data_IF_071305738040
#
_entry.id   IF_071305738040
#
_cell.length_a   1.000
_cell.length_b   1.000
_cell.length_c   1.000
_cell.angle_alpha   90.00
_cell.angle_beta   90.00
_cell.angle_gamma   90.00
#
_symmetry.space_group_name_H-M   'P 1'
#
loop_
_entity.id
_entity.type
_entity.pdbx_description
1 polymer ?
#
# COMPACT_ATOMS: atom_id res chain seq x y z
N UNK A 1 1.35 -23.40 3.72
CA UNK A 1 1.83 -23.24 2.70
C UNK A 1 0.54 -24.12 1.65
N UNK A 2 0.04 -23.31 0.91
CA UNK A 2 -0.98 -23.96 -0.22
C UNK A 2 -0.42 -25.02 -0.97
N UNK A 3 -0.98 -26.14 -1.41
CA UNK A 3 -0.92 -26.66 -2.13
C UNK A 3 -0.18 -26.22 -3.73
N UNK A 4 -0.87 -24.76 -3.67
CA UNK A 4 -0.39 -24.20 -5.53
C UNK A 4 0.72 -23.56 -4.84
N UNK A 5 1.32 -23.47 -4.10
CA UNK A 5 2.53 -22.95 -3.68
C UNK A 5 3.83 -23.58 -3.27
N UNK A 6 3.70 -24.99 -3.36
CA UNK A 6 4.33 -26.57 -3.26
C UNK A 6 4.46 -27.00 -4.72
N UNK A 7 3.62 -26.19 -5.72
CA UNK A 7 4.22 -26.59 -6.72
C UNK A 7 5.19 -25.70 -7.28
N UNK A 8 5.47 -24.61 -7.15
CA UNK A 8 6.21 -23.44 -7.26
C UNK A 8 7.77 -24.21 -7.58
N UNK A 9 8.26 -24.10 -8.90
CA UNK A 9 9.75 -24.74 -8.72
C UNK A 9 10.21 -23.39 -7.61
N UNK A 10 11.32 -24.04 -7.02
CA UNK A 10 11.99 -23.39 -6.19
C UNK A 10 13.02 -22.55 -6.77
N UNK A 11 13.68 -22.26 -7.28
CA UNK A 11 14.17 -21.32 -8.46
C UNK A 11 13.19 -19.95 -8.69
N UNK A 12 12.17 -20.43 -9.04
CA UNK A 12 11.11 -19.58 -8.95
C UNK A 12 10.62 -18.60 -8.00
N UNK A 13 10.33 -20.20 -7.06
CA UNK A 13 10.11 -18.96 -5.40
C UNK A 13 10.52 -18.08 -4.96
N UNK A 14 12.19 -18.63 -5.20
CA UNK A 14 13.24 -17.88 -4.41
C UNK A 14 13.34 -16.65 -5.37
N UNK A 15 13.45 -16.47 -6.43
CA UNK A 15 13.02 -14.79 -7.38
C UNK A 15 11.81 -14.44 -6.89
N UNK A 16 10.45 -14.91 -7.12
CA UNK A 16 9.40 -14.23 -6.16
C UNK A 16 10.07 -13.21 -4.81
N UNK A 17 10.47 -14.53 -3.98
CA UNK A 17 10.80 -13.82 -2.55
C UNK A 17 12.35 -12.68 -2.45
N UNK A 18 12.75 -12.51 -3.38
CA UNK A 18 14.22 -11.79 -3.54
C UNK A 18 14.29 -10.92 -4.36
N UNK A 19 12.91 -11.04 -5.50
CA UNK A 19 12.43 -9.31 -6.14
C UNK A 19 11.21 -8.94 -6.38
N UNK A 20 10.46 -9.51 -5.82
CA UNK A 20 8.78 -9.84 -5.74
C UNK A 20 7.91 -9.86 -7.30
N UNK A 21 8.80 -10.49 -8.31
CA UNK A 21 8.27 -10.67 -9.68
C UNK A 21 7.40 -11.60 -9.61
N UNK A 22 5.87 -12.14 -9.71
CA UNK A 22 4.86 -12.56 -9.86
C UNK A 22 4.94 -13.45 -11.66
N UNK A 23 5.60 -12.22 -12.10
CA UNK A 23 5.22 -12.68 -13.74
C UNK A 23 5.43 -14.09 -14.29
N UNK A 24 6.56 -15.00 -13.43
CA UNK A 24 7.05 -16.35 -13.86
C UNK A 24 5.09 -17.47 -13.40
N UNK A 25 4.59 -16.54 -12.26
CA UNK A 25 3.96 -17.71 -11.82
C UNK A 25 2.27 -17.63 -12.88
N UNK A 26 1.49 -19.21 -12.62
CA UNK A 26 0.51 -19.15 -13.02
C UNK A 26 -0.83 -18.45 -12.46
N UNK A 27 -1.94 -17.71 -13.24
CA UNK A 27 -3.06 -17.38 -12.24
C UNK A 27 -3.04 -18.41 -11.11
N UNK A 28 -3.48 -19.45 -11.36
CA UNK A 28 -3.19 -20.12 -9.89
C UNK A 28 -2.27 -20.10 -8.79
N UNK A 29 -1.40 -20.15 -8.81
CA UNK A 29 -0.24 -19.78 -8.48
C UNK A 29 -0.43 -18.41 -7.66
N UNK A 30 -0.62 -17.09 -8.41
CA UNK A 30 -0.69 -15.99 -8.07
C UNK A 30 -1.53 -16.02 -7.10
N UNK A 31 -2.64 -16.56 -7.48
CA UNK A 31 -4.08 -16.25 -6.11
C UNK A 31 -3.44 -17.05 -4.95
N UNK A 32 -2.90 -18.11 -5.03
CA UNK A 32 -2.49 -19.17 -3.90
C UNK A 32 -2.11 -18.08 -3.21
N UNK A 33 -0.63 -17.21 -3.50
CA UNK A 33 0.78 -16.34 -3.39
C UNK A 33 -0.48 -14.96 -2.97
N UNK A 34 -1.21 -14.44 -3.06
CA UNK A 34 -1.90 -13.47 -3.10
C UNK A 34 -2.61 -13.56 -1.68
N UNK A 35 -3.24 -14.54 -1.74
CA UNK A 35 -3.67 -14.94 -0.62
C UNK A 35 -2.82 -15.42 0.61
N UNK A 36 -2.14 -16.32 0.53
CA UNK A 36 -0.75 -16.68 1.59
C UNK A 36 -0.48 -14.92 2.12
N UNK A 37 0.03 -14.07 1.21
CA UNK A 37 0.46 -12.61 1.73
C UNK A 37 -0.75 -12.26 2.25
N UNK A 38 -2.28 -12.28 2.08
CA UNK A 38 -2.93 -11.61 3.34
C UNK A 38 -3.19 -12.05 4.50
N UNK A 39 -2.84 -13.64 4.55
CA UNK A 39 -2.99 -14.18 5.75
C UNK A 39 -1.92 -14.03 6.53
N UNK A 40 -0.88 -13.38 5.98
CA UNK A 40 0.47 -13.40 6.74
C UNK A 40 0.10 -12.41 7.61
N UNK A 41 -0.38 -11.12 7.18
CA UNK A 41 -0.54 -10.15 7.29
C UNK A 41 -2.08 -10.06 8.04
N UNK A 42 -2.95 -10.63 8.56
CA UNK A 42 -4.39 -11.04 8.68
C UNK A 42 -4.94 -9.98 7.84
N UNK A 43 -4.89 -10.05 7.01
CA UNK A 43 -5.79 -9.26 5.80
C UNK A 43 -6.91 -9.73 5.17
N UNK A 44 -7.93 -9.32 5.08
CA UNK A 44 -9.06 -10.06 4.38
C UNK A 44 -9.26 -10.51 2.99
N UNK A 45 -8.45 -11.51 1.90
CA UNK A 45 -8.26 -11.12 0.92
C UNK A 45 -9.44 -10.64 -0.56
N UNK A 46 -10.34 -10.64 0.25
CA UNK A 46 -12.08 -10.25 -0.34
C UNK A 46 -12.21 -8.63 -0.83
N UNK A 47 -11.07 -7.89 0.39
CA UNK A 47 -11.28 -6.28 -0.04
C UNK A 47 -10.16 -6.27 -0.33
N UNK A 48 -9.46 -6.94 -1.62
CA UNK A 48 -8.26 -6.32 -2.38
C UNK A 48 -7.51 -5.34 -1.86
N UNK A 49 -6.81 -5.89 -0.94
CA UNK A 49 -5.72 -5.06 0.09
C UNK A 49 -4.74 -4.68 -0.77
N UNK A 50 -4.23 -5.53 -1.53
CA UNK A 50 -3.17 -5.44 -2.87
C UNK A 50 -3.65 -5.37 -4.29
N UNK A 51 -2.80 -4.41 -5.06
CA UNK A 51 -3.27 -4.29 -6.45
C UNK A 51 -2.38 -5.13 -7.02
N UNK A 52 -1.96 -5.65 -8.52
CA UNK A 52 -1.35 -5.90 -9.11
C UNK A 52 -0.68 -5.13 -10.06
N UNK A 53 0.79 -4.51 -10.24
CA UNK A 53 1.78 -3.59 -10.81
C UNK A 53 2.21 -3.99 -11.49
N UNK A 54 2.17 -3.73 -13.14
CA UNK A 54 3.35 -3.74 -13.99
C UNK A 54 4.49 -2.68 -13.27
N UNK A 55 5.70 -2.84 -12.98
CA UNK A 55 7.02 -1.98 -13.24
C UNK A 55 8.52 -2.68 -13.63
N UNK A 56 8.54 -1.71 -14.29
CA UNK A 56 9.90 -2.26 -15.02
C UNK A 56 10.16 -3.59 -15.51
N UNK A 57 8.51 -4.32 -16.02
CA UNK A 57 8.79 -5.39 -16.81
C UNK A 57 8.49 -6.60 -15.75
N UNK A 58 8.56 -6.11 -14.60
CA UNK A 58 7.97 -7.04 -13.30
C UNK A 58 6.87 -6.95 -12.72
N UNK A 59 6.24 -7.70 -12.48
CA UNK A 59 4.54 -7.93 -12.16
C UNK A 59 4.69 -8.16 -10.58
N UNK A 60 4.44 -6.97 -9.72
CA UNK A 60 4.24 -7.13 -8.30
C UNK A 60 3.29 -6.65 -7.41
N UNK A 61 3.05 -7.30 -6.28
CA UNK A 61 1.89 -7.07 -5.25
C UNK A 61 1.69 -5.02 -4.62
N UNK A 62 1.31 -4.71 -4.98
CA UNK A 62 1.32 -3.37 -3.91
C UNK A 62 -0.07 -3.02 -3.21
N UNK A 63 0.74 -2.52 -1.92
CA UNK A 63 -0.60 -2.29 -0.90
C UNK A 63 -1.29 -1.14 -1.07
N UNK A 64 -2.67 -1.07 -1.19
CA UNK A 64 -3.06 0.07 -1.74
C UNK A 64 -3.64 0.44 -0.48
N UNK A 65 -4.97 1.83 -0.22
CA UNK A 65 -5.37 2.03 0.92
C UNK A 65 -6.30 1.35 1.64
N UNK A 66 -6.63 -0.02 0.98
CA UNK A 66 -7.65 -0.79 1.69
C UNK A 66 -6.65 -1.56 2.45
N UNK A 67 -5.62 -2.27 2.00
CA UNK A 67 -4.37 -2.55 3.29
C UNK A 67 -4.38 -1.81 4.23
N UNK A 68 -3.73 -0.39 3.83
CA UNK A 68 -3.44 0.71 5.36
C UNK A 68 -4.34 0.54 5.73
N UNK A 69 -6.15 0.82 5.61
CA UNK A 69 -7.19 0.66 6.21
C UNK A 69 -6.98 -0.73 7.12
N UNK A 70 -7.19 -1.32 6.94
CA UNK A 70 -7.36 -2.79 7.59
C UNK A 70 -5.96 -3.11 8.96
N UNK A 71 -4.94 -2.51 8.11
CA UNK A 71 -3.63 -2.71 9.29
C UNK A 71 -3.90 -1.70 10.30
N UNK A 72 -4.53 -0.77 10.42
CA UNK A 72 -4.58 0.64 11.31
C UNK A 72 -6.04 0.07 12.00
N UNK A 73 -6.84 -0.70 11.72
CA UNK A 73 -8.18 -1.23 12.87
C UNK A 73 -7.54 -2.30 13.25
N UNK A 74 -6.46 -3.09 12.79
CA UNK A 74 -6.27 -4.63 13.11
C UNK A 74 -5.05 -4.81 14.55
N UNK A 75 -4.41 -2.95 14.57
CA UNK A 75 -3.62 -2.83 15.32
C UNK A 75 -3.61 -1.53 16.09
N UNK A 76 -4.76 -1.08 15.97
CA UNK A 76 -5.76 -0.36 16.94
C UNK A 76 -4.46 1.43 16.85
N UNK A 77 -4.41 1.35 15.66
CA UNK A 77 -4.02 2.82 14.89
C UNK A 77 -4.23 4.03 14.92
N UNK A 78 -4.19 5.02 15.69
CA UNK A 78 -5.00 6.53 15.37
C UNK A 78 -3.91 6.79 14.63
N UNK A 79 -5.00 7.92 13.89
CA UNK A 79 -4.28 8.82 12.76
C UNK A 79 -4.93 10.15 13.06
N UNK A 80 -3.51 10.97 12.65
CA UNK A 80 -4.29 12.08 12.87
C UNK A 80 -3.35 13.34 11.67
N UNK A 81 -3.83 14.71 11.73
CA UNK A 81 -3.04 15.41 10.53
C UNK A 81 -2.56 16.15 10.87
N UNK A 82 -1.77 16.63 11.89
CA UNK A 82 -1.24 17.56 12.63
C UNK A 82 -0.52 18.59 11.50
N UNK A 83 -0.13 18.63 10.39
CA UNK A 83 0.62 19.62 9.82
C UNK A 83 -0.19 19.62 8.59
N UNK A 84 -0.81 20.95 7.42
CA UNK A 84 -1.21 20.83 6.15
C UNK A 84 -0.97 22.31 6.04
N UNK A 85 0.15 22.21 4.29
CA UNK A 85 0.64 23.67 4.22
C UNK A 85 0.63 23.47 2.65
N UNK A 86 0.54 24.50 2.02
CA UNK A 86 0.91 24.75 0.62
C UNK A 86 2.08 25.55 0.58
N UNK A 87 3.28 25.32 -0.19
CA UNK A 87 4.54 25.57 -0.78
C UNK A 87 4.43 26.19 -2.21
N UNK A 88 4.69 27.01 -2.79
CA UNK A 88 4.91 26.99 -4.50
C UNK A 88 3.95 26.15 -5.16
N UNK A 89 2.34 26.10 -4.89
CA UNK A 89 1.53 25.57 -5.57
C UNK A 89 1.46 23.45 -5.19
N UNK A 90 2.30 23.48 -4.38
CA UNK A 90 2.53 22.01 -3.72
C UNK A 90 1.73 22.30 -2.47
N UNK A 91 0.92 21.10 -2.65
CA UNK A 91 0.22 21.09 -1.21
C UNK A 91 0.72 19.66 0.07
N UNK A 92 1.13 20.10 0.95
CA UNK A 92 1.90 18.76 1.45
C UNK A 92 1.29 18.52 3.14
N UNK A 93 1.02 17.58 3.17
CA UNK A 93 0.16 16.74 4.28
C UNK A 93 0.73 16.10 5.03
N UNK A 94 0.84 16.31 6.68
CA UNK A 94 1.78 15.23 7.55
C UNK A 94 0.50 14.59 8.52
N UNK A 95 0.91 13.38 7.73
CA UNK A 95 0.16 12.05 8.60
C UNK A 95 0.92 11.90 10.47
N UNK A 96 0.21 11.80 11.29
CA UNK A 96 1.06 11.13 12.05
C UNK A 96 0.33 9.61 12.81
N UNK A 97 0.85 8.52 12.98
CA UNK A 97 -0.15 7.10 13.50
C UNK A 97 0.29 7.20 14.77
N UNK A 98 -0.64 6.53 15.33
CA UNK A 98 0.20 6.58 16.99
C UNK A 98 -0.46 4.94 17.51
N UNK A 99 0.50 4.29 18.52
CA UNK A 99 -0.05 2.87 18.75
C UNK A 99 0.80 2.42 19.91
N UNK A 100 0.28 2.16 21.07
CA UNK A 100 1.11 1.69 21.87
C UNK A 100 2.32 2.24 22.56
N UNK A 101 1.96 3.74 22.76
CA UNK A 101 3.17 4.37 23.06
C UNK A 101 3.96 4.79 21.71
N UNK A 102 4.19 4.63 20.50
CA UNK A 102 5.05 4.73 19.46
C UNK A 102 4.19 5.59 18.41
N UNK A 103 4.36 6.55 17.69
CA UNK A 103 4.71 7.80 17.13
C UNK A 103 5.47 7.80 15.67
N UNK A 104 4.89 7.80 14.60
CA UNK A 104 5.35 7.71 13.72
C UNK A 104 5.16 8.88 12.57
N UNK A 105 5.72 9.94 11.66
CA UNK A 105 4.73 10.74 10.62
C UNK A 105 5.63 10.13 9.61
N UNK A 106 4.38 10.44 8.57
CA UNK A 106 4.75 10.47 6.97
C UNK A 106 4.44 11.73 6.21
N UNK A 107 4.74 11.90 5.43
CA UNK A 107 4.17 13.38 4.33
C UNK A 107 3.92 13.04 3.23
N UNK A 108 2.61 13.57 2.70
CA UNK A 108 2.33 13.04 1.37
C UNK A 108 2.18 14.49 0.06
N UNK A 109 2.38 14.74 -0.87
CA UNK A 109 2.52 15.67 -1.23
C UNK A 109 2.18 15.67 -2.88
N UNK A 110 1.11 16.59 -3.30
CA UNK A 110 0.62 16.45 -4.48
C UNK A 110 0.42 18.33 -5.17
N UNK A 111 1.11 18.35 -6.54
CA UNK A 111 1.15 19.52 -7.25
C UNK A 111 -0.72 20.16 -7.58
N UNK A 112 -0.66 21.25 -7.31
CA UNK A 112 -1.68 22.08 -7.25
C UNK A 112 -1.79 23.15 -8.44
N UNK A 113 -0.50 23.22 -9.64
CA UNK A 113 -0.38 23.58 -10.90
C UNK A 113 -2.05 23.72 -11.45
N UNK A 114 -1.91 24.56 -11.81
CA UNK A 114 -3.01 24.49 -13.08
C UNK A 114 -4.39 23.78 -12.68
N UNK A 115 -4.36 22.90 -11.91
CA UNK A 115 -5.57 22.33 -11.21
C UNK A 115 -6.91 23.47 -10.43
N UNK A 116 -7.93 23.34 -10.77
CA UNK A 116 -8.88 24.00 -10.31
C UNK A 116 -10.15 22.96 -9.94
N UNK A 117 -11.05 23.50 -8.95
CA UNK A 117 -12.10 22.77 -8.98
C UNK A 117 -12.12 21.51 -8.53
N UNK A 118 -12.58 20.60 -8.97
CA UNK A 118 -13.04 19.23 -8.45
C UNK A 118 -11.32 18.70 -8.80
N UNK A 119 -10.86 19.08 -9.62
CA UNK A 119 -9.45 18.43 -10.29
C UNK A 119 -8.74 18.52 -8.98
N UNK A 120 -8.93 19.62 -8.32
CA UNK A 120 -7.94 20.40 -6.65
C UNK A 120 -8.65 19.88 -5.74
N UNK A 121 -9.16 19.55 -5.72
CA UNK A 121 -10.03 18.80 -4.49
C UNK A 121 -9.49 17.54 -4.35
N UNK A 122 -9.78 16.85 -5.65
CA UNK A 122 -9.25 15.21 -5.56
C UNK A 122 -7.38 15.06 -5.31
N UNK A 123 -7.15 16.36 -5.57
CA UNK A 123 -5.40 16.25 -5.52
C UNK A 123 -5.31 16.50 -4.49
N UNK A 124 -5.70 17.47 -3.43
CA UNK A 124 -5.65 17.32 -1.74
C UNK A 124 -5.76 16.22 -1.61
N UNK A 125 -7.30 15.47 -1.73
CA UNK A 125 -7.46 14.32 -0.79
C UNK A 125 -6.70 13.04 -0.98
N UNK A 126 -5.81 13.13 -2.48
CA UNK A 126 -4.83 11.73 -2.91
C UNK A 126 -3.51 12.17 -2.19
N UNK A 127 -3.32 13.36 -1.73
CA UNK A 127 -2.34 13.65 -0.83
C UNK A 127 -2.61 13.43 0.52
N UNK A 128 -3.60 13.36 1.31
CA UNK A 128 -4.34 12.61 2.58
C UNK A 128 -4.08 11.71 2.67
N UNK A 129 -4.63 10.51 1.61
CA UNK A 129 -4.57 9.90 1.39
C UNK A 129 -3.16 8.74 1.08
N UNK A 130 -2.20 9.13 0.42
CA UNK A 130 -1.03 8.71 0.21
C UNK A 130 -0.35 9.34 1.52
N UNK A 131 -0.30 10.54 2.75
CA UNK A 131 0.51 10.48 3.74
C UNK A 131 -0.19 9.40 4.90
N UNK A 132 -1.59 9.21 5.11
CA UNK A 132 -2.09 8.03 5.99
C UNK A 132 -1.32 6.94 5.38
N UNK A 133 -1.44 5.75 4.36
CA UNK A 133 -0.87 5.37 3.75
C UNK A 133 0.43 4.96 4.00
N UNK A 134 1.13 6.12 3.93
CA UNK A 134 2.80 5.53 3.99
C UNK A 134 3.28 5.91 5.56
N UNK A 135 2.23 6.15 6.39
CA UNK A 135 2.63 6.46 7.77
C UNK A 135 1.89 5.07 8.54
N UNK A 136 1.42 4.38 7.70
CA UNK A 136 0.67 3.11 8.55
C UNK A 136 1.06 2.12 7.95
N UNK A 137 2.25 2.19 6.59
CA UNK A 137 2.84 0.78 5.81
C UNK A 137 4.51 1.02 6.27
N UNK A 138 4.88 2.25 6.76
CA UNK A 138 6.30 2.54 7.38
C UNK A 138 7.28 1.63 8.01
#
# INVERSE_FOLDING_TARGET
MSAELQKIEPAILEQVMLEGDLTKLSPDQRSAYYVQVCDSMKLNPLTKPFDYLKLNGKLILYANKNCAEQIRRTLGISLTLPEKKIEENVYIVTARAESGGRTDEATGAVSLEHLKGEQRANAIMKAETKAKRRVTLS
#
